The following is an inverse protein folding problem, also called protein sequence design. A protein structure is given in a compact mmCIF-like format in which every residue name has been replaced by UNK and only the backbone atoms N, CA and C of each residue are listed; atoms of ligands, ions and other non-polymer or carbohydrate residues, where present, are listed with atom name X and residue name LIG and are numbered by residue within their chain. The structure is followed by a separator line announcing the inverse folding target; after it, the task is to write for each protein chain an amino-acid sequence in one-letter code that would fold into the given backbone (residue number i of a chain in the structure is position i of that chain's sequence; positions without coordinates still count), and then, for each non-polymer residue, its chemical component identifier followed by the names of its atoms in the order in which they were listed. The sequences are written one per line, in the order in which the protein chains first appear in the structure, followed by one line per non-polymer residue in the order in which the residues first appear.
data_IF_403220511748
#
_entry.id   IF_403220511748
#
_cell.length_a   1.000
_cell.length_b   1.000
_cell.length_c   1.000
_cell.angle_alpha   90.00
_cell.angle_beta   90.00
_cell.angle_gamma   90.00
#
_symmetry.space_group_name_H-M   'P 1'
#
loop_
_entity.id
_entity.type
_entity.pdbx_description
1 polymer ?
#
# COMPACT_ATOMS: atom_id res chain seq x y z
N UNK A 1 -5.99 -12.48 -31.18
CA UNK A 1 -7.15 -12.90 -32.02
C UNK A 1 -7.45 -14.06 -31.45
N UNK A 2 -7.50 -15.12 -30.79
CA UNK A 2 -7.94 -16.11 -30.77
C UNK A 2 -8.77 -15.96 -29.10
N UNK A 3 -8.16 -15.12 -28.08
CA UNK A 3 -9.12 -14.89 -26.89
C UNK A 3 -10.65 -13.80 -26.99
N UNK A 4 -10.57 -12.61 -28.10
CA UNK A 4 -11.48 -12.29 -28.18
C UNK A 4 -12.19 -12.51 -28.95
N UNK A 5 -12.50 -13.67 -29.97
CA UNK A 5 -13.45 -14.73 -30.86
C UNK A 5 -14.13 -15.68 -29.92
N UNK A 6 -13.27 -16.03 -28.94
CA UNK A 6 -13.81 -16.76 -27.60
C UNK A 6 -14.78 -15.73 -27.05
N UNK A 7 -14.39 -14.54 -26.59
CA UNK A 7 -15.31 -13.83 -25.69
C UNK A 7 -16.72 -13.54 -26.28
N UNK A 8 -16.60 -13.51 -27.78
CA UNK A 8 -17.62 -13.30 -28.30
C UNK A 8 -18.71 -14.07 -28.74
N UNK A 9 -17.72 -15.82 -28.94
CA UNK A 9 -18.83 -16.98 -29.11
C UNK A 9 -19.09 -17.83 -27.63
N UNK A 10 -19.14 -16.72 -26.30
CA UNK A 10 -19.01 -17.17 -24.95
C UNK A 10 -20.32 -16.47 -24.71
N UNK A 11 -20.35 -15.12 -25.51
CA UNK A 11 -21.32 -13.75 -24.80
C UNK A 11 -22.36 -14.71 -25.96
N UNK A 12 -22.51 -14.75 -27.47
CA UNK A 12 -23.31 -15.68 -28.13
C UNK A 12 -24.13 -16.39 -26.85
N UNK A 13 -23.20 -17.58 -26.31
CA UNK A 13 -23.39 -18.85 -25.88
C UNK A 13 -24.55 -18.71 -24.77
N UNK A 14 -24.47 -17.37 -23.79
CA UNK A 14 -24.65 -17.09 -22.28
C UNK A 14 -25.80 -16.63 -22.65
N UNK A 15 -26.23 -15.38 -23.70
CA UNK A 15 -27.21 -15.31 -23.95
C UNK A 15 -28.24 -15.70 -24.58
N UNK A 16 -27.97 -17.37 -25.63
CA UNK A 16 -29.06 -17.88 -26.08
C UNK A 16 -29.51 -18.94 -24.39
N UNK A 17 -28.68 -19.22 -23.63
CA UNK A 17 -28.70 -19.66 -22.19
C UNK A 17 -29.70 -18.78 -21.13
N UNK A 18 -29.75 -17.86 -21.55
CA UNK A 18 -30.55 -16.79 -20.32
C UNK A 18 -32.09 -16.67 -21.32
N UNK A 19 -31.79 -17.07 -22.22
CA UNK A 19 -33.43 -16.98 -23.18
C UNK A 19 -34.02 -17.86 -22.99
N UNK A 20 -33.36 -19.55 -23.35
CA UNK A 20 -33.96 -20.39 -23.11
C UNK A 20 -34.33 -21.15 -21.39
N UNK A 21 -33.49 -20.84 -21.11
CA UNK A 21 -33.35 -21.27 -19.48
C UNK A 21 -34.12 -20.85 -18.35
N UNK A 22 -34.57 -21.44 -17.31
CA UNK A 22 -34.83 -20.63 -16.14
C UNK A 22 -34.08 -19.56 -15.45
N UNK A 23 -34.55 -18.34 -15.03
CA UNK A 23 -32.95 -17.33 -14.20
C UNK A 23 -32.36 -18.23 -13.14
N UNK A 24 -32.81 -19.13 -12.39
CA UNK A 24 -31.87 -18.97 -11.50
C UNK A 24 -31.08 -20.88 -12.01
N UNK A 25 -31.01 -20.81 -12.98
CA UNK A 25 -30.46 -22.32 -13.65
C UNK A 25 -29.21 -21.84 -14.07
N UNK A 26 -29.91 -20.76 -14.78
CA UNK A 26 -28.20 -19.67 -15.58
C UNK A 26 -27.78 -18.62 -14.68
N UNK A 27 -28.16 -18.52 -13.14
CA UNK A 27 -27.10 -17.89 -12.72
C UNK A 27 -25.86 -18.61 -11.86
N UNK A 28 -26.57 -19.88 -11.97
CA UNK A 28 -25.39 -20.78 -11.64
C UNK A 28 -23.82 -20.69 -13.00
N UNK A 29 -24.22 -20.23 -13.76
CA UNK A 29 -23.03 -20.28 -14.93
C UNK A 29 -22.19 -18.68 -14.50
N UNK A 30 -22.88 -17.87 -13.85
CA UNK A 30 -21.64 -16.67 -13.39
C UNK A 30 -20.58 -17.26 -12.40
N UNK A 31 -20.81 -18.38 -11.91
CA UNK A 31 -19.84 -18.79 -11.07
C UNK A 31 -18.88 -19.50 -11.66
N UNK A 32 -19.68 -20.65 -12.43
CA UNK A 32 -19.06 -22.05 -12.84
C UNK A 32 -18.20 -21.30 -14.20
N UNK A 33 -18.68 -20.90 -14.96
CA UNK A 33 -18.49 -20.59 -16.39
C UNK A 33 -16.73 -20.17 -15.70
N UNK A 34 -16.56 -18.80 -15.58
CA UNK A 34 -15.21 -18.30 -14.82
C UNK A 34 -14.49 -19.43 -14.36
N UNK A 35 -14.67 -20.09 -13.12
CA UNK A 35 -14.20 -21.13 -12.04
C UNK A 35 -13.56 -21.96 -13.30
N UNK A 36 -14.33 -22.83 -13.80
CA UNK A 36 -14.03 -23.78 -15.32
C UNK A 36 -12.69 -23.24 -15.75
N UNK A 37 -13.00 -21.90 -16.78
CA UNK A 37 -12.20 -21.24 -17.44
C UNK A 37 -10.75 -21.08 -16.56
N UNK A 38 -10.58 -20.81 -15.33
CA UNK A 38 -9.44 -20.73 -14.40
C UNK A 38 -8.53 -21.91 -14.58
N UNK A 39 -9.68 -22.99 -13.86
CA UNK A 39 -8.93 -24.04 -13.81
C UNK A 39 -8.19 -24.78 -14.93
N UNK A 40 -8.57 -24.69 -16.29
CA UNK A 40 -8.29 -24.76 -17.66
C UNK A 40 -7.27 -24.02 -17.98
N UNK A 41 -7.01 -22.79 -17.92
CA UNK A 41 -6.23 -22.32 -18.86
C UNK A 41 -4.97 -21.13 -17.62
N UNK A 42 -5.02 -21.33 -16.05
CA UNK A 42 -4.89 -20.61 -15.16
C UNK A 42 -4.28 -19.80 -15.78
N UNK A 43 -5.03 -18.72 -16.28
CA UNK A 43 -5.22 -17.15 -16.59
C UNK A 43 -5.95 -15.72 -16.18
N UNK A 44 -5.20 -15.70 -14.80
CA UNK A 44 -6.18 -14.88 -14.03
C UNK A 44 -6.70 -13.64 -14.98
N UNK A 45 -5.88 -13.42 -15.80
CA UNK A 45 -6.33 -11.92 -16.88
C UNK A 45 -7.46 -12.25 -17.97
N UNK A 46 -7.34 -13.29 -18.20
CA UNK A 46 -8.58 -13.63 -18.99
C UNK A 46 -9.90 -14.55 -18.36
N UNK A 47 -9.16 -14.76 -17.03
CA UNK A 47 -10.91 -15.58 -16.32
C UNK A 47 -11.33 -14.35 -15.55
N UNK A 48 -10.47 -12.94 -15.44
CA UNK A 48 -11.05 -11.85 -15.04
C UNK A 48 -12.64 -11.33 -16.17
N UNK A 49 -11.87 -11.28 -17.71
CA UNK A 49 -12.60 -10.73 -18.48
C UNK A 49 -13.66 -11.92 -18.77
N UNK A 50 -13.74 -13.18 -18.69
CA UNK A 50 -14.92 -14.29 -18.51
C UNK A 50 -16.07 -14.21 -17.47
N UNK A 51 -15.77 -13.72 -16.35
CA UNK A 51 -16.16 -13.31 -14.97
C UNK A 51 -16.93 -12.10 -15.58
N UNK A 52 -16.58 -11.24 -15.91
CA UNK A 52 -17.58 -9.49 -16.34
C UNK A 52 -17.99 -9.74 -17.64
N UNK A 53 -18.15 -10.84 -18.46
CA UNK A 53 -19.03 -11.59 -19.15
C UNK A 53 -19.69 -12.27 -19.03
N UNK A 54 -19.57 -13.36 -18.28
CA UNK A 54 -20.41 -14.21 -17.36
C UNK A 54 -22.22 -13.05 -16.82
N UNK A 55 -21.53 -11.79 -16.25
CA UNK A 55 -22.99 -10.95 -15.70
C UNK A 55 -23.98 -10.63 -16.56
N UNK A 56 -23.30 -11.25 -17.91
CA UNK A 56 -24.73 -11.11 -18.79
C UNK A 56 -25.80 -11.84 -18.41
N UNK A 57 -25.71 -12.75 -17.66
CA UNK A 57 -26.91 -13.98 -17.19
C UNK A 57 -27.81 -12.80 -16.00
N UNK A 58 -27.33 -12.15 -15.15
CA UNK A 58 -28.04 -11.48 -14.50
C UNK A 58 -29.62 -11.25 -14.97
N UNK A 59 -30.30 -11.87 -13.93
CA UNK A 59 -31.36 -11.63 -14.90
C UNK A 59 -32.25 -10.67 -14.72
N UNK A 60 -32.11 -9.49 -13.70
CA UNK A 60 -32.41 -8.28 -13.54
C UNK A 60 -31.57 -6.96 -15.33
N UNK A 61 -30.59 -7.90 -15.63
CA UNK A 61 -29.69 -7.22 -16.63
C UNK A 61 -30.54 -6.83 -18.09
N UNK A 62 -30.85 -6.01 -18.70
CA UNK A 62 -31.94 -6.31 -19.70
C UNK A 62 -31.09 -6.53 -20.88
N UNK A 63 -31.70 -6.91 -22.28
CA UNK A 63 -31.24 -7.71 -23.28
C UNK A 63 -30.01 -7.00 -23.69
N UNK A 64 -30.52 -5.17 -23.74
CA UNK A 64 -29.28 -4.18 -24.36
C UNK A 64 -28.24 -4.15 -24.12
N UNK A 65 -28.56 -3.87 -22.31
CA UNK A 65 -27.21 -3.59 -21.78
C UNK A 65 -26.37 -5.24 -22.04
N UNK A 66 -26.20 -6.19 -22.24
CA UNK A 66 -25.24 -7.17 -21.96
C UNK A 66 -24.29 -6.83 -23.28
N UNK A 67 -24.42 -6.02 -24.20
CA UNK A 67 -23.79 -5.76 -24.86
C UNK A 67 -22.23 -5.02 -23.87
N UNK A 68 -22.68 -3.96 -23.08
CA UNK A 68 -21.62 -3.56 -22.16
C UNK A 68 -20.59 -4.44 -21.44
N UNK A 69 -21.65 -5.85 -21.52
CA UNK A 69 -20.85 -6.84 -20.49
C UNK A 69 -19.78 -7.77 -22.21
N UNK A 70 -20.10 -7.40 -23.08
CA UNK A 70 -19.21 -8.04 -24.08
C UNK A 70 -17.93 -6.68 -24.61
N UNK A 71 -18.35 -5.64 -24.95
CA UNK A 71 -17.49 -5.13 -24.95
C UNK A 71 -16.32 -4.37 -24.18
N UNK A 72 -16.63 -4.45 -22.55
CA UNK A 72 -15.82 -4.17 -21.68
C UNK A 72 -14.63 -5.19 -21.66
N UNK A 73 -14.92 -6.55 -21.68
CA UNK A 73 -13.63 -7.68 -21.96
C UNK A 73 -13.03 -6.97 -23.02
N UNK A 74 -13.42 -7.16 -24.19
CA UNK A 74 -13.18 -6.89 -25.51
C UNK A 74 -11.86 -5.72 -25.43
N UNK A 75 -12.34 -4.62 -25.01
CA UNK A 75 -11.37 -3.27 -24.96
C UNK A 75 -10.34 -3.27 -23.95
N UNK A 76 -10.95 -4.21 -22.53
CA UNK A 76 -9.97 -5.04 -21.94
C UNK A 76 -8.06 -5.17 -22.13
N UNK A 77 -7.31 -4.65 -22.16
CA UNK A 77 -5.54 -5.24 -22.34
C UNK A 77 -5.58 -6.28 -21.75
N UNK A 78 -5.45 -7.41 -22.39
CA UNK A 78 -4.83 -8.26 -21.83
C UNK A 78 -3.35 -8.13 -20.97
N UNK A 79 -2.27 -7.89 -21.98
CA UNK A 79 -1.09 -7.30 -21.55
C UNK A 79 -0.82 -6.52 -20.34
N UNK A 80 -1.95 -5.28 -20.38
CA UNK A 80 -2.36 -4.88 -19.11
C UNK A 80 -2.87 -5.21 -17.90
N UNK A 81 -3.74 -5.73 -17.83
CA UNK A 81 -4.77 -6.54 -16.78
C UNK A 81 -3.62 -7.73 -16.53
N UNK A 82 -2.35 -8.00 -17.36
CA UNK A 82 -1.23 -8.94 -16.70
C UNK A 82 -0.18 -8.42 -15.95
N UNK A 83 0.14 -7.19 -16.33
CA UNK A 83 0.47 -6.27 -15.63
C UNK A 83 0.06 -5.86 -14.66
N UNK A 84 -1.16 -5.41 -14.37
CA UNK A 84 -1.66 -5.29 -12.99
C UNK A 84 -1.71 -6.32 -12.29
N UNK A 85 -1.73 -7.54 -12.77
CA UNK A 85 -1.74 -8.83 -11.48
C UNK A 85 -0.44 -9.13 -11.20
N UNK A 86 0.63 -8.63 -11.41
CA UNK A 86 1.88 -8.63 -11.77
C UNK A 86 2.60 -7.96 -11.18
N UNK A 87 1.63 -6.80 -10.41
CA UNK A 87 2.45 -6.11 -9.88
C UNK A 87 3.07 -6.20 -8.54
N UNK A 88 3.73 -5.82 -8.21
CA UNK A 88 4.87 -6.14 -6.68
C UNK A 88 4.87 -5.07 -5.36
N UNK A 89 4.79 -4.90 -4.48
CA UNK A 89 4.95 -3.60 -3.42
C UNK A 89 6.04 -4.37 -2.33
N UNK A 90 7.08 -4.01 -2.48
CA UNK A 90 8.55 -4.19 -1.66
C UNK A 90 8.65 -2.82 -0.63
N UNK A 91 8.43 -3.20 0.53
CA UNK A 91 8.88 -2.13 1.42
C UNK A 91 10.12 -1.96 2.01
N UNK A 92 10.93 -1.35 2.17
CA UNK A 92 11.78 -1.24 3.03
C UNK A 92 12.13 -0.28 4.32
N UNK A 93 12.10 -1.04 5.85
CA UNK A 93 11.75 -0.55 6.77
C UNK A 93 12.79 -0.61 8.01
N UNK A 94 13.13 0.13 9.15
CA UNK A 94 14.11 0.12 9.58
C UNK A 94 14.90 1.45 10.89
N UNK A 95 15.43 1.35 11.44
CA UNK A 95 16.08 2.16 12.05
C UNK A 95 16.79 3.62 11.14
N UNK A 96 16.32 5.08 11.85
CA UNK A 96 17.14 6.05 11.10
C UNK A 96 18.89 6.22 10.91
N UNK A 97 19.24 6.21 9.34
CA UNK A 97 20.90 5.82 9.18
C UNK A 97 21.15 4.29 8.87
N UNK A 98 20.32 3.34 9.15
CA UNK A 98 20.35 1.75 8.57
C UNK A 98 20.73 1.93 7.20
N UNK A 99 20.36 2.52 6.05
CA UNK A 99 20.91 2.72 4.50
C UNK A 99 19.84 2.37 3.79
N UNK A 100 18.01 2.47 4.33
CA UNK A 100 17.10 1.96 3.33
C UNK A 100 17.32 2.56 2.13
N UNK A 101 17.13 4.08 2.32
CA UNK A 101 16.90 4.77 0.98
C UNK A 101 18.36 4.57 0.03
N UNK A 102 20.06 4.52 0.42
CA UNK A 102 20.74 3.60 -0.75
C UNK A 102 19.88 2.11 -1.11
N UNK A 103 19.73 1.63 -0.33
CA UNK A 103 19.00 0.01 -1.11
C UNK A 103 17.92 0.57 -1.67
N UNK A 104 16.97 1.41 -1.78
CA UNK A 104 16.09 1.55 -2.55
C UNK A 104 16.09 1.76 -3.74
N UNK A 105 17.23 2.22 -3.92
CA UNK A 105 17.74 3.25 -5.01
C UNK A 105 18.27 2.26 -6.05
N UNK A 106 19.59 1.54 -5.73
CA UNK A 106 20.28 0.34 -5.75
C UNK A 106 19.07 -0.63 -6.14
N UNK A 107 18.12 -0.87 -5.81
CA UNK A 107 17.37 -2.13 -6.10
C UNK A 107 16.41 -1.77 -7.18
N UNK A 108 16.03 -0.15 -7.49
CA UNK A 108 15.31 0.33 -8.61
C UNK A 108 16.27 0.23 -9.70
N UNK A 109 17.71 0.35 -9.46
CA UNK A 109 18.36 0.11 -10.67
C UNK A 109 18.25 -0.97 -11.34
N UNK A 110 18.75 -2.02 -10.27
CA UNK A 110 18.57 -3.08 -10.59
C UNK A 110 17.36 -4.10 -11.33
N UNK A 111 16.24 -3.47 -11.08
CA UNK A 111 14.49 -4.08 -11.29
C UNK A 111 14.65 -3.76 -12.67
N UNK A 112 15.19 -2.39 -13.24
CA UNK A 112 14.84 -1.75 -14.15
C UNK A 112 16.28 -2.21 -15.34
N UNK A 113 17.22 -2.71 -15.06
CA UNK A 113 18.08 -3.72 -15.89
C UNK A 113 17.64 -4.83 -16.04
N UNK A 114 16.49 -5.26 -15.59
CA UNK A 114 15.89 -6.18 -15.87
C UNK A 114 14.52 -6.42 -16.69
N UNK A 115 14.37 -5.19 -16.86
CA UNK A 115 13.27 -4.80 -17.98
C UNK A 115 12.10 -4.07 -16.76
N UNK A 116 11.80 -4.37 -15.38
CA UNK A 116 11.12 -3.97 -14.34
C UNK A 116 10.48 -2.56 -14.71
N UNK A 117 9.34 -2.27 -14.84
CA UNK A 117 8.54 -0.99 -14.43
C UNK A 117 8.63 -1.08 -12.74
N UNK A 118 9.71 -0.14 -12.27
CA UNK A 118 9.11 0.02 -11.24
C UNK A 118 9.80 1.59 -11.13
N UNK A 119 9.00 2.18 -9.25
CA UNK A 119 9.13 3.20 -8.95
C UNK A 119 9.37 3.12 -7.47
N UNK A 120 10.82 4.10 -6.73
CA UNK A 120 10.77 4.70 -5.71
C UNK A 120 10.28 5.53 -4.92
N UNK A 121 9.32 5.20 -4.01
CA UNK A 121 9.05 6.50 -3.02
C UNK A 121 9.45 6.30 -1.73
N UNK A 122 10.35 7.72 -1.57
CA UNK A 122 10.35 8.12 -0.07
C UNK A 122 9.53 9.12 0.41
N UNK A 123 8.65 8.24 1.49
CA UNK A 123 7.35 8.81 2.16
C UNK A 123 8.07 9.86 3.19
N UNK A 124 8.18 11.24 3.25
CA UNK A 124 8.78 12.26 3.92
C UNK A 124 7.45 13.70 3.54
N UNK A 125 6.54 13.30 2.66
CA UNK A 125 5.62 14.59 2.62
C UNK A 125 4.05 14.82 3.46
N UNK A 126 4.06 15.20 4.68
CA UNK A 126 2.61 15.02 5.49
C UNK A 126 1.77 16.49 5.13
N UNK A 127 0.99 16.37 3.58
CA UNK A 127 0.09 17.64 3.68
C UNK A 127 -0.81 17.67 4.06
N UNK A 128 -1.38 16.98 4.50
CA UNK A 128 -3.06 17.44 5.87
C UNK A 128 -1.98 17.73 7.44
N UNK A 129 -1.04 17.08 7.51
CA UNK A 129 -0.37 17.36 9.00
C UNK A 129 0.22 18.36 8.82
N UNK A 130 1.21 19.14 8.38
CA UNK A 130 1.39 20.15 8.08
C UNK A 130 0.71 21.43 7.90
N UNK A 131 -0.55 21.06 6.66
CA UNK A 131 -1.36 22.50 6.69
C UNK A 131 -2.07 22.11 8.16
N UNK A 132 -2.73 21.72 8.89
CA UNK A 132 -3.64 21.83 10.06
C UNK A 132 -2.20 22.28 11.28
N UNK A 133 -1.35 21.69 11.67
CA UNK A 133 -0.10 22.31 12.58
C UNK A 133 0.18 23.92 12.02
N UNK A 134 -0.12 24.60 10.75
CA UNK A 134 0.28 25.48 10.12
C UNK A 134 -1.18 26.47 10.55
N UNK A 135 -2.16 25.76 10.63
CA UNK A 135 -3.80 26.43 11.00
C UNK A 135 -3.79 26.42 12.56
N UNK A 136 -3.38 25.76 13.06
CA UNK A 136 -3.55 24.99 14.79
C UNK A 136 -2.64 26.42 14.79
N UNK A 137 -1.04 26.50 14.66
CA UNK A 137 -0.12 27.40 15.64
C UNK A 137 -0.66 29.27 14.75
N UNK A 138 -1.35 29.15 13.23
CA UNK A 138 -2.01 30.55 13.55
C UNK A 138 -2.98 30.64 14.56
N UNK A 139 -4.25 29.99 14.57
CA UNK A 139 -5.52 29.90 15.22
C UNK A 139 -4.25 30.66 16.56
N UNK A 140 -4.06 29.67 17.34
CA UNK A 140 -3.78 29.96 18.60
C UNK A 140 -2.27 31.21 18.46
N UNK A 141 -1.99 31.72 17.76
CA UNK A 141 -1.15 33.00 17.54
C UNK A 141 0.40 32.40 18.10
N UNK A 142 0.61 30.67 17.91
CA UNK A 142 2.04 29.87 18.18
C UNK A 142 2.75 30.41 17.07
N UNK A 143 4.35 30.57 17.27
CA UNK A 143 4.90 30.48 16.05
C UNK A 143 5.26 28.92 15.23
N UNK A 144 4.95 28.98 14.02
CA UNK A 144 4.65 28.01 13.26
C UNK A 144 6.33 27.30 13.05
N UNK A 145 6.32 26.17 13.93
CA UNK A 145 7.31 25.30 13.87
C UNK A 145 7.74 24.62 12.76
N UNK A 146 8.13 25.47 11.28
CA UNK A 146 8.86 24.96 10.56
C UNK A 146 10.21 24.29 11.17
N UNK A 147 10.23 22.24 11.39
CA UNK A 147 11.39 21.71 11.56
C UNK A 147 12.28 21.80 10.47
N UNK A 148 13.33 23.46 10.92
CA UNK A 148 14.12 23.47 10.37
C UNK A 148 15.60 22.26 11.09
N UNK A 149 16.03 21.79 10.33
CA UNK A 149 16.87 21.23 11.08
C UNK A 149 18.07 21.59 11.48
N UNK A 150 18.29 22.21 13.27
CA UNK A 150 19.04 22.70 13.39
C UNK A 150 19.96 21.58 14.44
N UNK A 151 21.51 22.22 13.51
CA UNK A 151 22.41 21.15 13.49
C UNK A 151 22.59 20.96 15.30
N UNK A 152 23.01 19.87 15.98
CA UNK A 152 23.20 19.53 16.85
C UNK A 152 22.42 19.75 18.37
N UNK A 153 21.24 20.11 18.09
CA UNK A 153 19.92 20.00 19.10
C UNK A 153 19.29 18.61 18.90
N UNK A 154 19.09 17.85 20.12
CA UNK A 154 18.55 16.96 20.08
C UNK A 154 16.78 16.96 20.08
N UNK A 155 16.14 16.67 18.78
CA UNK A 155 15.03 16.84 18.24
C UNK A 155 13.88 15.94 19.65
N UNK A 156 14.20 15.20 20.40
CA UNK A 156 13.00 14.61 21.26
C UNK A 156 13.95 14.83 22.78
N UNK A 157 13.60 16.17 23.36
CA UNK A 157 13.91 15.97 25.02
C UNK A 157 12.67 15.76 25.54
N UNK A 158 13.22 15.63 26.93
CA UNK A 158 12.27 15.42 28.13
C UNK A 158 11.21 15.96 28.05
N UNK A 159 10.87 17.41 27.52
CA UNK A 159 9.90 18.78 27.81
C UNK A 159 9.30 17.99 26.65
N UNK A 160 9.84 17.60 25.54
CA UNK A 160 9.11 17.15 24.00
C UNK A 160 8.07 15.61 24.70
N UNK A 161 8.69 15.03 25.29
CA UNK A 161 7.81 13.51 25.84
C UNK A 161 6.80 14.24 26.99
N UNK A 162 7.24 15.20 27.82
CA UNK A 162 6.09 15.62 28.52
C UNK A 162 4.95 16.41 28.01
N UNK A 163 5.16 17.14 27.65
CA UNK A 163 4.37 18.16 26.09
C UNK A 163 3.39 16.89 25.27
N UNK A 164 3.88 15.99 24.75
CA UNK A 164 2.80 14.66 24.03
C UNK A 164 2.29 14.12 24.81
N UNK A 165 2.27 14.01 26.16
CA UNK A 165 1.42 12.78 27.43
C UNK A 165 -0.22 14.04 27.19
N UNK A 166 -0.15 14.72 26.62
CA UNK A 166 -1.82 15.70 26.69
C UNK A 166 -2.63 14.53 25.30
N UNK A 167 -3.92 14.92 25.97
CA UNK A 167 -4.95 14.44 25.17
C UNK A 167 -4.61 15.14 23.76
N UNK A 168 -5.03 16.06 23.62
CA UNK A 168 -4.78 16.50 21.76
C UNK A 168 -4.07 16.23 21.32
N UNK A 169 -2.89 15.79 21.76
CA UNK A 169 -1.48 15.08 21.58
C UNK A 169 -1.78 13.45 20.48
N UNK A 170 -3.00 12.84 20.84
CA UNK A 170 -3.87 11.62 20.42
C UNK A 170 -4.38 11.82 19.06
N UNK A 171 -4.99 13.32 18.39
CA UNK A 171 -5.05 13.00 17.21
C UNK A 171 -4.12 13.48 16.04
N UNK A 172 -2.59 13.96 17.00
CA UNK A 172 -1.72 13.51 15.47
C UNK A 172 -1.59 12.35 15.10
N UNK A 173 -1.23 11.52 16.02
CA UNK A 173 -1.33 9.73 15.11
C UNK A 173 -2.13 9.91 14.42
N UNK A 174 -3.64 10.34 14.64
CA UNK A 174 -4.56 9.52 13.61
C UNK A 174 -4.59 10.58 12.33
N UNK A 175 -4.80 12.10 12.16
CA UNK A 175 -4.20 12.76 11.44
C UNK A 175 -3.07 12.44 10.09
N UNK A 176 -2.34 11.94 10.92
CA UNK A 176 -0.93 11.25 10.36
C UNK A 176 -1.73 9.66 9.62
N UNK A 177 -1.95 9.06 10.36
CA UNK A 177 -2.51 8.07 9.49
C UNK A 177 -3.54 7.78 8.49
N UNK A 178 -4.38 8.63 8.51
CA UNK A 178 -4.91 9.56 7.59
C UNK A 178 -4.46 10.20 6.46
N UNK A 179 -3.82 11.18 6.63
CA UNK A 179 -2.80 11.28 5.82
C UNK A 179 -1.90 10.42 4.94
N UNK A 180 -1.18 9.60 5.71
CA UNK A 180 -0.44 8.51 4.83
C UNK A 180 -1.83 7.59 4.31
N UNK A 181 -2.83 7.13 4.49
CA UNK A 181 -3.94 6.32 3.56
C UNK A 181 -4.08 7.08 2.40
N UNK A 182 -4.48 8.50 2.16
CA UNK A 182 -4.40 9.15 1.31
C UNK A 182 -3.44 9.38 0.45
N UNK A 183 -2.18 9.54 0.81
CA UNK A 183 -1.24 9.93 -0.01
C UNK A 183 -0.54 8.42 -0.27
N UNK A 184 -0.27 7.62 0.27
CA UNK A 184 0.28 6.22 -0.03
C UNK A 184 -0.48 5.47 -0.76
N UNK A 185 -1.69 5.66 0.20
CA UNK A 185 -2.85 4.22 -0.21
C UNK A 185 -3.48 5.01 -1.83
N UNK A 186 -3.52 5.89 -2.42
CA UNK A 186 -3.71 6.56 -3.73
C UNK A 186 -2.45 6.27 -5.11
N UNK A 187 -1.65 6.64 -4.02
CA UNK A 187 -0.04 6.29 -4.88
C UNK A 187 0.17 5.21 -5.63
N UNK A 188 -0.19 3.73 -4.00
CA UNK A 188 -0.42 2.64 -4.55
C UNK A 188 -0.95 2.19 -5.49
N UNK A 189 -2.21 2.65 -5.30
CA UNK A 189 -3.47 2.25 -6.50
C UNK A 189 -3.41 2.74 -7.45
N UNK A 190 -2.52 4.02 -7.90
CA UNK A 190 -2.19 4.44 -9.28
C UNK A 190 -1.07 3.35 -9.95
N UNK A 191 -0.18 3.02 -9.12
CA UNK A 191 1.01 2.30 -9.46
C UNK A 191 0.49 0.74 -9.70
N UNK A 192 -0.21 0.06 -9.13
CA UNK A 192 -0.87 -1.15 -9.03
C UNK A 192 -1.96 -0.84 -10.48
N UNK A 193 -2.65 0.10 -10.73
CA UNK A 193 -3.62 0.23 -11.69
C UNK A 193 -2.64 0.20 -12.98
N UNK A 194 -1.14 1.24 -12.91
CA UNK A 194 0.12 0.76 -14.35
C UNK A 194 0.81 -0.13 -14.19
N UNK A 195 0.21 -1.32 -13.40
CA UNK A 195 1.48 -2.57 -12.75
C UNK A 195 2.55 -2.62 -12.83
N UNK A 196 2.80 -1.76 -12.20
CA UNK A 196 4.41 -0.80 -12.25
C UNK A 196 4.77 -1.72 -10.61
N UNK A 197 6.14 -2.24 -10.55
CA UNK A 197 6.38 -2.41 -9.09
C UNK A 197 6.99 -1.09 -8.11
N UNK A 198 6.47 -1.00 -6.88
CA UNK A 198 6.44 0.04 -5.72
C UNK A 198 7.52 -0.55 -4.93
N UNK A 199 8.73 0.32 -4.43
CA UNK A 199 9.68 0.22 -3.85
C UNK A 199 9.14 1.34 -2.52
N UNK A 200 9.16 0.93 -1.57
CA UNK A 200 8.84 1.89 -0.28
C UNK A 200 10.13 2.03 0.15
N UNK A 201 10.45 3.10 0.61
CA UNK A 201 11.27 3.64 1.45
C UNK A 201 10.63 4.55 2.90
N UNK A 202 10.42 3.71 3.66
CA UNK A 202 9.48 3.26 5.19
C UNK A 202 8.12 3.13 4.42
N UNK A 203 7.10 3.27 5.20
CA UNK A 203 5.57 2.56 5.16
C UNK A 203 4.74 3.05 6.26
N UNK A 204 3.73 2.84 6.40
CA UNK A 204 2.77 3.19 7.57
C UNK A 204 3.00 2.56 8.78
N UNK A 205 4.16 1.68 9.04
CA UNK A 205 4.96 0.74 10.11
C UNK A 205 5.76 2.19 10.30
N UNK A 206 6.69 2.42 10.01
CA UNK A 206 7.81 3.54 10.44
C UNK A 206 6.57 4.91 11.18
N UNK A 207 5.81 5.51 10.38
CA UNK A 207 5.31 6.41 11.00
C UNK A 207 4.42 6.31 12.56
N UNK A 208 4.00 4.92 12.81
CA UNK A 208 3.35 4.59 13.39
C UNK A 208 4.52 4.13 14.74
N UNK A 209 5.68 3.39 14.36
CA UNK A 209 6.38 3.07 15.30
C UNK A 209 6.97 4.59 15.62
N UNK A 210 7.36 5.59 14.82
CA UNK A 210 7.80 6.80 15.40
C UNK A 210 6.83 6.96 16.61
N UNK A 211 5.52 7.52 16.71
CA UNK A 211 4.43 8.04 17.68
C UNK A 211 4.79 6.75 18.85
N UNK A 212 4.79 5.68 18.68
CA UNK A 212 4.88 4.67 19.81
C UNK A 212 5.95 4.91 20.70
N UNK A 213 7.60 5.34 19.81
CA UNK A 213 8.36 5.27 20.26
C UNK A 213 8.56 6.73 21.59
N UNK A 214 8.17 7.48 20.44
CA UNK A 214 8.01 8.69 21.02
C UNK A 214 7.18 9.04 22.04
N UNK A 215 6.60 8.05 22.63
CA UNK A 215 5.37 8.03 23.91
C UNK A 215 3.95 8.72 23.52
N UNK A 216 3.69 9.07 21.93
CA UNK A 216 2.78 9.64 21.60
C UNK A 216 1.50 8.32 22.47
N UNK A 217 0.16 9.37 23.33
CA UNK A 217 -0.95 8.01 23.37
C UNK A 217 -1.40 7.92 21.83
N UNK A 218 -1.11 6.26 21.72
CA UNK A 218 -1.12 5.78 20.44
C UNK A 218 -2.47 4.73 21.04
N UNK A 219 -3.89 4.57 20.52
CA UNK A 219 -4.44 4.02 21.22
C UNK A 219 -4.87 2.71 20.71
N UNK A 220 -5.22 1.38 20.86
CA UNK A 220 -4.67 -0.19 20.57
C UNK A 220 -5.15 -0.69 19.20
N UNK A 221 -6.59 0.51 18.95
CA UNK A 221 -7.32 0.31 17.28
C UNK A 221 -6.19 0.78 16.39
N UNK A 222 -5.35 1.82 17.07
CA UNK A 222 -4.80 2.84 15.70
C UNK A 222 -3.76 1.67 15.36
N UNK A 223 -3.06 0.97 16.48
CA UNK A 223 -2.20 -0.34 16.19
C UNK A 223 -2.89 -1.35 15.52
N UNK A 224 -3.98 -2.14 15.62
CA UNK A 224 -4.82 -2.83 15.09
C UNK A 224 -4.77 -2.34 13.50
N UNK A 225 -5.27 -1.21 13.17
CA UNK A 225 -5.15 -0.74 12.05
C UNK A 225 -4.35 -0.68 11.41
N UNK A 226 -3.03 0.15 11.35
CA UNK A 226 -1.55 -0.21 10.98
C UNK A 226 -1.82 -1.40 10.81
N UNK A 227 -1.41 -2.49 11.29
CA UNK A 227 -0.87 -3.80 11.08
C UNK A 227 -1.62 -4.73 9.89
N UNK A 228 -2.93 -4.62 10.63
CA UNK A 228 -3.91 -5.45 9.72
C UNK A 228 -4.77 -4.94 8.53
N UNK A 229 -5.02 -3.22 8.69
CA UNK A 229 -6.16 -3.03 8.00
C UNK A 229 -4.92 -2.14 6.72
N UNK A 230 -3.98 -1.71 6.58
CA UNK A 230 -2.43 -1.41 5.63
C UNK A 230 -2.21 -1.94 4.31
N UNK A 231 -2.10 -2.05 3.38
CA UNK A 231 -2.07 -2.61 2.66
C UNK A 231 -0.45 -3.54 2.60
N UNK A 232 -0.73 -5.61 2.90
CA UNK A 232 0.70 -6.38 2.78
C UNK A 232 1.31 -6.08 1.85
N UNK A 233 2.43 -5.80 2.34
CA UNK A 233 3.78 -5.90 1.18
C UNK A 233 3.61 -7.02 0.86
N UNK A 234 4.69 -7.33 -0.43
CA UNK A 234 4.36 -8.63 -1.02
C UNK A 234 6.07 -9.22 -0.43
N UNK A 235 6.78 -8.10 -0.46
CA UNK A 235 8.17 -8.01 0.32
C UNK A 235 8.50 -7.05 1.43
N UNK A 236 8.62 -7.95 2.93
CA UNK A 236 8.75 -6.48 3.87
C UNK A 236 10.08 -6.57 4.50
N UNK A 237 11.33 -6.05 3.68
CA UNK A 237 12.84 -5.88 4.31
C UNK A 237 12.73 -5.04 5.41
N UNK A 238 13.50 -5.58 6.92
CA UNK A 238 14.09 -4.85 7.67
C UNK A 238 15.31 -4.51 7.86
N UNK A 239 15.88 -3.29 7.96
CA UNK A 239 17.73 -3.50 7.97
C UNK A 239 17.74 -3.26 9.42
N UNK A 240 18.56 -4.59 9.81
CA UNK A 240 18.62 -4.36 11.34
C UNK A 240 19.94 -3.85 11.82
N UNK A 241 20.11 -2.74 12.11
CA UNK A 241 21.74 -2.16 12.55
C UNK A 241 21.79 -2.20 13.59
N UNK A 242 22.91 -2.08 14.08
CA UNK A 242 23.52 -1.42 15.72
C UNK A 242 22.81 -0.07 16.20
N UNK A 243 22.11 0.00 17.10
CA UNK A 243 22.03 1.46 17.63
C UNK A 243 22.49 2.40 17.41
N UNK A 244 24.10 1.94 17.89
CA UNK A 244 25.21 2.52 18.56
C UNK A 244 25.92 3.35 16.99
N UNK A 245 25.85 1.91 16.29
CA UNK A 245 26.66 2.73 14.40
C UNK A 245 25.54 3.60 13.74
N UNK A 246 24.41 3.42 14.24
CA UNK A 246 23.25 3.76 13.22
C UNK A 246 23.01 5.55 13.86
N UNK A 247 23.19 5.57 15.37
CA UNK A 247 23.15 6.89 16.08
C UNK A 247 24.99 7.61 15.14
N UNK A 248 25.69 6.75 15.48
CA UNK A 248 26.84 7.86 15.16
C UNK A 248 27.17 8.01 13.73
N UNK A 249 26.31 7.27 12.58
CA UNK A 249 25.92 8.19 11.34
C UNK A 249 25.21 8.95 11.10
N UNK A 250 24.33 8.74 12.00
CA UNK A 250 23.41 10.17 11.92
C UNK A 250 23.78 11.35 13.07
N UNK A 251 24.64 11.28 13.52
CA UNK A 251 25.42 12.59 14.43
C UNK A 251 25.18 13.03 15.18
N UNK A 252 24.01 11.66 16.35
CA UNK A 252 23.36 12.04 17.52
C UNK A 252 22.15 12.98 17.40
N UNK A 253 21.32 12.67 16.02
CA UNK A 253 20.22 13.45 15.77
C UNK A 253 19.45 13.80 16.95
N UNK A 254 19.03 12.04 17.19
CA UNK A 254 18.20 11.33 18.80
C UNK A 254 19.03 11.01 19.28
N UNK A 255 18.21 10.86 20.86
CA UNK A 255 19.22 10.37 21.72
C UNK A 255 19.50 8.93 21.72
N UNK A 256 20.07 8.12 22.15
CA UNK A 256 20.71 6.40 21.15
C UNK A 256 19.20 5.68 22.18
N UNK A 257 18.73 5.74 22.95
CA UNK A 257 17.61 5.23 23.51
C UNK A 257 16.34 5.06 22.15
N UNK A 258 16.15 6.43 21.73
CA UNK A 258 15.43 6.23 20.36
C UNK A 258 15.35 4.54 19.33
N UNK A 259 16.62 4.95 18.91
CA UNK A 259 17.15 4.13 18.43
C UNK A 259 16.90 2.66 18.76
N UNK A 260 17.52 2.44 19.90
CA UNK A 260 17.24 0.68 20.45
C UNK A 260 16.01 0.26 20.82
N UNK A 261 15.04 1.63 21.35
CA UNK A 261 13.46 0.95 20.85
C UNK A 261 13.07 0.77 19.38
N UNK A 262 13.47 1.80 18.88
CA UNK A 262 12.87 1.86 17.15
C UNK A 262 13.46 0.44 16.64
N UNK A 263 14.75 -0.38 16.92
CA UNK A 263 14.94 -1.05 16.65
C UNK A 263 14.37 -2.47 17.07
N UNK A 264 13.86 -2.24 18.35
CA UNK A 264 13.03 -3.58 19.17
C UNK A 264 11.77 -3.74 18.02
N UNK A 265 10.97 -2.45 17.81
CA UNK A 265 9.65 -2.36 17.47
C UNK A 265 9.86 -2.47 15.49
N UNK A 266 10.84 -2.70 15.12
CA UNK A 266 11.13 -3.03 13.47
C UNK A 266 11.35 -4.68 13.58
N UNK A 267 11.69 -5.21 14.71
CA UNK A 267 12.42 -6.78 14.87
C UNK A 267 10.73 -7.44 14.85
N UNK A 268 10.05 -6.67 15.97
CA UNK A 268 8.16 -7.26 15.97
C UNK A 268 7.77 -7.25 14.86
N UNK A 269 7.73 -6.29 14.43
CA UNK A 269 7.10 -6.11 12.56
C UNK A 269 7.70 -7.28 11.97
N UNK A 270 8.99 -7.60 12.08
CA UNK A 270 9.34 -8.69 11.13
C UNK A 270 9.26 -10.19 11.50
N UNK A 271 8.80 -10.08 12.88
CA UNK A 271 8.25 -11.60 13.09
C UNK A 271 6.64 -11.55 12.71
N UNK A 272 6.14 -10.34 13.07
CA UNK A 272 4.28 -10.47 13.22
C UNK A 272 4.27 -10.51 11.61
N UNK A 273 5.13 -9.98 10.57
CA UNK A 273 4.37 -9.72 8.93
C UNK A 273 5.32 -11.14 8.19
N UNK A 274 6.24 -11.82 9.19
CA UNK A 274 7.53 -12.52 8.53
C UNK A 274 7.93 -11.72 7.76
N UNK A 275 8.73 -10.39 8.03
CA UNK A 275 9.46 -9.76 6.77
C UNK A 275 10.67 -10.30 7.02
N UNK A 276 11.72 -10.44 6.07
CA UNK A 276 12.89 -10.41 5.96
C UNK A 276 13.92 -9.65 6.72
N UNK A 277 14.87 -10.08 7.79
CA UNK A 277 15.70 -9.38 8.06
C UNK A 277 16.91 -8.93 7.86
N UNK A 278 17.62 -8.19 7.46
CA UNK A 278 18.85 -7.59 6.59
C UNK A 278 20.06 -6.92 7.93
N UNK A 279 20.96 -7.92 7.86
CA UNK A 279 22.42 -6.76 9.15
C UNK A 279 23.39 -6.55 7.93
#
# INVERSE_FOLDING_TARGET
MKMKILIIALWCFLILLKLKFPPLLVMFTLFIVPSIFYIIFRDKANTFRVALLSCTVIPHVPLQTTLIFLFLPLILNDEWLRKVAKWKLIVFTGIDGSGKTTHSIETVRYLRTKGIDCAVYHWFRQLLVSSASIAYAKILGKPIIRHRYTRGKNVYTDAFRKRIRTSMAMFRPLLQLIDNWIFIGTMLLINMIKGRWVICDRYFYDYYIRFKVLGYPVPKILEWVVYELTPNPHLLIVFDVNPVISYKRRRGEHPLWYYVYARKEYLRIAKNKKGVVIN
#
